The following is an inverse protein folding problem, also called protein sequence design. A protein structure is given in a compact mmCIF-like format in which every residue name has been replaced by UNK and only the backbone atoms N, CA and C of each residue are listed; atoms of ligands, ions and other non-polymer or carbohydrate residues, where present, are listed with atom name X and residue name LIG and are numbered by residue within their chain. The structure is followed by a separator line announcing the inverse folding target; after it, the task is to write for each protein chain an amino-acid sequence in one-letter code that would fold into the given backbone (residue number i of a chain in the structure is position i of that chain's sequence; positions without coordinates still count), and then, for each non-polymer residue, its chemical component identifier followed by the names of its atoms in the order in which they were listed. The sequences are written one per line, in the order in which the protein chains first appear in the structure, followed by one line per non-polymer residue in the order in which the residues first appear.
data_IF_553468077400
#
_entry.id   IF_553468077400
#
_cell.length_a   1.000
_cell.length_b   1.000
_cell.length_c   1.000
_cell.angle_alpha   90.00
_cell.angle_beta   90.00
_cell.angle_gamma   90.00
#
_symmetry.space_group_name_H-M   'P 1'
#
loop_
_entity.id
_entity.type
_entity.pdbx_description
1 polymer ?
#
# COMPACT_ATOMS: atom_id res chain seq x y z
N UNK A 1 13.97 3.57 -1.61
CA UNK A 1 13.12 3.22 -0.82
C UNK A 1 13.07 4.13 0.45
N UNK A 2 13.85 4.14 1.23
CA UNK A 2 14.54 5.21 2.32
C UNK A 2 13.96 6.86 1.70
N UNK A 3 14.70 7.19 0.52
CA UNK A 3 15.16 8.04 0.13
C UNK A 3 13.27 8.63 -0.46
N UNK A 4 12.17 7.86 -0.57
CA UNK A 4 11.46 7.89 -1.16
C UNK A 4 9.89 7.88 -0.06
N UNK A 5 10.44 7.27 0.84
CA UNK A 5 9.73 7.00 2.43
C UNK A 5 9.91 8.40 3.39
N UNK A 6 11.35 9.20 3.27
CA UNK A 6 11.22 10.29 3.41
C UNK A 6 10.80 11.64 2.87
N UNK A 7 10.78 11.25 1.78
CA UNK A 7 9.95 12.86 0.46
C UNK A 7 8.22 12.87 1.53
N UNK A 8 8.11 11.24 1.37
CA UNK A 8 6.69 11.00 2.26
C UNK A 8 6.31 11.70 3.27
N UNK A 9 7.36 11.39 4.35
CA UNK A 9 7.13 11.08 6.37
C UNK A 9 6.85 12.99 5.91
N UNK A 10 8.25 13.57 5.27
CA UNK A 10 8.10 15.27 5.63
C UNK A 10 7.28 15.71 4.63
N UNK A 11 6.31 15.57 3.69
CA UNK A 11 4.96 16.23 2.98
C UNK A 11 3.89 16.16 4.12
N UNK A 12 3.87 14.92 4.80
CA UNK A 12 2.35 14.59 5.86
C UNK A 12 2.91 15.17 6.72
N UNK A 13 4.20 15.62 7.66
CA UNK A 13 4.14 16.48 8.77
C UNK A 13 4.54 17.63 8.18
N UNK A 14 4.58 18.60 7.10
CA UNK A 14 4.53 19.32 6.92
C UNK A 14 2.53 20.20 6.44
N UNK A 15 1.95 18.88 6.34
CA UNK A 15 0.66 19.49 6.00
C UNK A 15 0.53 19.03 4.14
N UNK A 16 1.07 18.75 3.56
CA UNK A 16 1.53 19.33 2.32
C UNK A 16 0.70 17.51 1.43
N UNK A 17 0.30 17.42 0.39
CA UNK A 17 0.21 15.81 -0.26
C UNK A 17 1.36 15.25 -0.37
N UNK A 18 1.33 13.93 -0.26
CA UNK A 18 1.99 12.97 -0.61
C UNK A 18 1.79 12.00 -1.39
N UNK A 19 1.04 12.12 -1.92
CA UNK A 19 0.22 11.31 -3.20
C UNK A 19 0.97 11.03 -4.48
N UNK A 20 1.26 12.14 -5.06
CA UNK A 20 2.14 12.57 -5.99
C UNK A 20 3.28 11.75 -5.77
N UNK A 21 4.36 11.51 -5.03
CA UNK A 21 5.43 10.47 -4.91
C UNK A 21 4.87 9.17 -5.01
N UNK A 22 3.81 9.05 -4.59
CA UNK A 22 2.84 7.31 -5.10
C UNK A 22 2.63 7.45 -6.39
N UNK A 23 2.11 8.27 -6.85
CA UNK A 23 1.53 8.35 -8.41
C UNK A 23 3.24 8.29 -9.23
N UNK A 24 4.34 8.61 -8.82
CA UNK A 24 4.78 8.51 -9.69
C UNK A 24 5.83 7.16 -9.65
N UNK A 25 5.88 6.78 -8.28
CA UNK A 25 6.12 5.36 -7.89
C UNK A 25 5.44 4.32 -8.94
N UNK A 26 4.26 4.78 -9.07
CA UNK A 26 3.44 3.43 -9.64
C UNK A 26 3.48 3.30 -11.31
N UNK A 27 3.39 4.91 -12.02
CA UNK A 27 3.72 5.37 -13.26
C UNK A 27 5.35 4.91 -13.57
N UNK A 28 6.46 4.87 -12.97
CA UNK A 28 7.37 3.88 -12.94
C UNK A 28 7.21 2.81 -13.25
N UNK A 29 6.83 1.75 -11.97
CA UNK A 29 6.49 0.58 -11.92
C UNK A 29 5.90 0.03 -13.22
N UNK A 30 4.83 1.04 -13.57
CA UNK A 30 3.49 0.57 -15.10
C UNK A 30 4.48 0.51 -15.89
N UNK A 31 5.29 1.78 -16.54
CA UNK A 31 6.07 1.60 -17.45
C UNK A 31 7.09 0.44 -17.31
N UNK A 32 7.69 0.42 -16.57
CA UNK A 32 8.97 -0.83 -16.49
C UNK A 32 7.77 -1.81 -17.12
N UNK A 33 7.16 -2.48 -16.11
CA UNK A 33 6.15 -3.47 -16.40
C UNK A 33 5.44 -3.67 -18.24
N UNK A 34 4.97 -2.76 -18.57
CA UNK A 34 4.88 -2.62 -19.56
C UNK A 34 5.39 -3.01 -20.67
N UNK A 35 6.54 -2.54 -20.36
CA UNK A 35 7.83 -2.99 -21.20
C UNK A 35 8.35 -4.65 -21.48
N UNK A 36 8.13 -4.84 -20.13
CA UNK A 36 8.74 -6.35 -19.83
C UNK A 36 7.15 -7.33 -21.07
N UNK A 37 5.95 -6.99 -20.59
CA UNK A 37 4.61 -7.54 -21.06
C UNK A 37 5.12 -7.17 -22.90
N UNK A 38 5.13 -6.18 -23.09
CA UNK A 38 5.24 -5.91 -24.51
C UNK A 38 6.65 -7.36 -25.21
N UNK A 39 7.50 -6.86 -24.40
CA UNK A 39 8.18 -7.80 -25.13
C UNK A 39 8.10 -9.54 -24.99
N UNK A 40 7.85 -9.78 -23.81
CA UNK A 40 7.29 -11.71 -23.59
C UNK A 40 5.93 -11.81 -24.97
N UNK A 41 5.22 -10.53 -25.52
CA UNK A 41 4.42 -10.44 -26.04
C UNK A 41 4.56 -10.62 -28.00
N UNK A 42 5.70 -9.92 -27.64
CA UNK A 42 6.35 -9.77 -28.81
C UNK A 42 6.70 -11.08 -29.59
N UNK A 43 7.45 -11.49 -28.51
CA UNK A 43 8.42 -13.15 -28.97
C UNK A 43 7.60 -14.12 -28.96
N UNK A 44 6.59 -14.29 -28.37
CA UNK A 44 5.50 -15.10 -28.47
C UNK A 44 4.65 -15.30 -30.14
N UNK A 45 4.07 -14.16 -30.20
CA UNK A 45 3.51 -13.74 -31.31
C UNK A 45 4.29 -13.86 -33.02
N UNK A 46 5.26 -13.88 -32.67
CA UNK A 46 6.57 -13.63 -33.69
C UNK A 46 6.33 -14.90 -34.37
N UNK A 47 6.30 -16.28 -33.39
CA UNK A 47 6.65 -17.40 -33.47
C UNK A 47 5.40 -18.51 -33.70
N UNK A 48 4.39 -17.68 -32.69
CA UNK A 48 3.43 -19.09 -32.67
C UNK A 48 2.01 -17.83 -32.99
N UNK A 49 1.11 -19.30 -33.92
CA UNK A 49 0.17 -18.28 -34.39
C UNK A 49 -0.94 -18.92 -33.49
N UNK A 50 -1.05 -19.54 -32.34
CA UNK A 50 -1.76 -19.61 -31.13
C UNK A 50 -1.14 -19.07 -29.64
N UNK A 51 -0.81 -17.89 -29.88
CA UNK A 51 0.84 -17.01 -29.26
C UNK A 51 -0.13 -16.94 -27.84
N UNK A 52 -1.17 -16.50 -27.48
CA UNK A 52 -2.23 -16.00 -26.19
C UNK A 52 -1.84 -17.52 -25.70
N UNK A 53 -2.49 -18.29 -25.95
CA UNK A 53 -2.35 -20.73 -25.03
C UNK A 53 -0.94 -20.76 -24.90
N UNK A 54 -0.43 -20.24 -25.73
CA UNK A 54 1.09 -20.51 -25.24
C UNK A 54 1.80 -20.09 -24.74
N UNK A 55 1.52 -18.51 -24.12
CA UNK A 55 2.51 -17.79 -23.46
C UNK A 55 1.95 -18.18 -21.86
N UNK A 56 0.51 -18.36 -21.97
CA UNK A 56 -0.41 -19.03 -20.26
C UNK A 56 0.20 -20.06 -20.03
N UNK A 57 0.40 -21.15 -20.78
CA UNK A 57 0.62 -22.04 -20.51
C UNK A 57 2.31 -22.23 -20.49
N UNK A 58 2.95 -21.76 -21.00
CA UNK A 58 4.47 -21.71 -20.74
C UNK A 58 4.96 -20.57 -19.09
N UNK A 59 3.93 -19.04 -19.27
CA UNK A 59 4.02 -19.05 -18.34
C UNK A 59 3.89 -19.48 -16.52
N UNK A 60 2.72 -20.30 -16.87
CA UNK A 60 2.58 -21.19 -15.52
C UNK A 60 3.76 -22.21 -15.26
N UNK A 61 4.35 -22.56 -16.22
CA UNK A 61 5.56 -23.80 -16.17
C UNK A 61 6.47 -22.43 -15.34
N UNK A 62 7.01 -21.30 -15.48
CA UNK A 62 8.19 -20.81 -14.77
C UNK A 62 8.03 -20.50 -13.60
N UNK A 63 9.07 -20.77 -12.98
CA UNK A 63 9.27 -20.54 -11.14
C UNK A 63 8.97 -19.00 -11.03
N UNK A 64 8.75 -18.47 -9.47
CA UNK A 64 9.02 -17.10 -9.06
C UNK A 64 7.77 -16.34 -9.15
N UNK A 65 7.26 -15.64 -7.98
CA UNK A 65 6.23 -15.45 -7.53
C UNK A 65 5.38 -14.42 -8.82
N UNK A 66 6.56 -13.25 -9.07
CA UNK A 66 6.48 -13.11 -10.51
C UNK A 66 5.33 -13.74 -11.78
N UNK A 67 5.82 -14.65 -11.61
CA UNK A 67 5.23 -14.92 -13.22
C UNK A 67 4.29 -15.76 -13.00
N UNK A 68 3.56 -15.95 -11.47
CA UNK A 68 2.14 -16.09 -10.95
C UNK A 68 0.88 -14.78 -11.25
N UNK A 69 1.65 -13.45 -11.20
CA UNK A 69 1.18 -12.36 -11.46
C UNK A 69 1.26 -12.11 -13.13
N UNK A 70 1.98 -12.10 -13.92
CA UNK A 70 2.72 -12.39 -15.37
C UNK A 70 0.85 -13.32 -15.55
N UNK A 71 0.88 -14.52 -15.13
CA UNK A 71 -0.06 -15.14 -15.60
C UNK A 71 -1.26 -14.96 -15.52
N UNK A 72 -1.60 -13.76 -14.45
CA UNK A 72 -2.85 -13.78 -14.03
C UNK A 72 -3.24 -12.48 -15.04
N UNK A 73 -2.34 -11.71 -15.60
CA UNK A 73 -2.47 -10.23 -16.21
C UNK A 73 -2.68 -10.88 -18.16
N UNK A 74 -1.70 -12.21 -18.19
CA UNK A 74 -2.28 -12.62 -19.90
C UNK A 74 -3.59 -12.92 -20.06
N UNK A 75 -3.96 -13.58 -18.83
CA UNK A 75 -5.31 -14.12 -18.57
C UNK A 75 -6.49 -12.76 -18.72
N UNK A 76 -5.68 -11.24 -18.58
CA UNK A 76 -6.88 -10.10 -18.64
C UNK A 76 -7.42 -10.20 -16.74
N UNK A 77 -6.76 -10.74 -15.81
CA UNK A 77 -7.26 -10.76 -14.64
C UNK A 77 -6.53 -10.46 -13.32
N UNK A 78 -6.95 -9.91 -11.93
CA UNK A 78 -6.29 -9.44 -10.97
C UNK A 78 -5.83 -10.83 -10.13
N UNK A 79 -5.17 -10.76 -9.24
CA UNK A 79 -5.20 -11.92 -7.71
C UNK A 79 -6.31 -11.48 -6.79
N UNK A 80 -6.98 -10.21 -6.72
CA UNK A 80 -7.91 -10.30 -5.84
C UNK A 80 -9.35 -10.64 -6.51
N UNK A 81 -9.36 -10.79 -7.79
CA UNK A 81 -10.49 -10.96 -8.76
C UNK A 81 -11.19 -12.34 -8.50
N UNK A 82 -9.50 -13.28 -8.56
CA UNK A 82 -9.61 -14.72 -8.67
C UNK A 82 -9.62 -15.08 -7.55
N UNK A 83 -9.04 -14.84 -6.47
CA UNK A 83 -9.43 -14.65 -4.80
C UNK A 83 -10.81 -14.42 -4.16
N UNK A 84 -11.22 -13.50 -4.68
CA UNK A 84 -13.02 -13.53 -4.64
C UNK A 84 -13.71 -14.41 -5.47
N UNK A 85 -13.33 -15.16 -6.92
CA UNK A 85 -14.37 -15.59 -7.49
C UNK A 85 -14.00 -17.44 -6.86
N UNK A 86 -12.57 -17.62 -5.82
CA UNK A 86 -12.59 -19.36 -5.68
C UNK A 86 -12.47 -19.15 -4.13
N UNK A 87 -13.19 -18.03 -3.70
CA UNK A 87 -12.84 -18.72 -1.70
C UNK A 87 -11.19 -18.12 -1.09
N UNK A 88 -10.49 -17.89 -1.74
CA UNK A 88 -9.55 -17.15 -1.66
C UNK A 88 -7.96 -17.79 -2.07
N UNK A 89 -7.95 -18.66 -3.03
CA UNK A 89 -7.64 -20.03 -3.65
C UNK A 89 -6.98 -18.54 -5.28
N UNK A 90 -5.57 -18.83 -5.32
CA UNK A 90 -5.01 -18.03 -6.53
C UNK A 90 -3.49 -19.10 -6.70
N UNK A 91 -3.78 -20.61 -6.96
CA UNK A 91 -2.82 -21.45 -7.32
C UNK A 91 -2.44 -20.91 -9.19
N UNK A 92 -1.32 -21.17 -9.31
CA UNK A 92 -1.67 -21.25 -11.14
C UNK A 92 -1.86 -21.66 -12.14
N UNK A 93 -2.50 -22.86 -11.31
CA UNK A 93 -3.81 -23.79 -12.26
C UNK A 93 -5.08 -23.22 -12.49
N UNK A 94 -4.94 -22.78 -11.06
CA UNK A 94 -6.42 -22.13 -11.03
C UNK A 94 -6.55 -20.74 -11.67
N UNK A 95 -4.97 -19.85 -11.40
CA UNK A 95 -4.96 -18.66 -12.86
C UNK A 95 -5.17 -19.15 -14.21
N UNK A 96 -4.45 -20.13 -14.51
CA UNK A 96 -4.40 -20.23 -15.87
C UNK A 96 -6.07 -20.64 -16.50
N UNK A 97 -6.66 -21.56 -15.63
CA UNK A 97 -7.91 -22.01 -15.99
C UNK A 97 -8.57 -20.76 -15.95
N UNK A 98 -8.58 -19.99 -15.08
CA UNK A 98 -9.94 -18.75 -15.05
C UNK A 98 -9.40 -17.76 -16.08
N UNK A 99 -8.04 -17.56 -16.30
CA UNK A 99 -7.20 -16.50 -17.34
C UNK A 99 -7.98 -17.08 -18.94
N UNK A 100 -8.12 -18.70 -19.15
CA UNK A 100 -8.19 -18.99 -20.15
C UNK A 100 -9.96 -18.41 -20.74
N UNK A 101 -10.37 -19.02 -19.62
CA UNK A 101 -11.83 -18.83 -19.49
C UNK A 101 -12.34 -17.38 -19.71
N UNK A 102 -11.45 -16.34 -19.10
CA UNK A 102 -11.93 -15.01 -19.56
C UNK A 102 -11.40 -14.71 -20.52
N UNK A 103 -10.48 -14.96 -21.13
CA UNK A 103 -9.92 -14.63 -22.30
C UNK A 103 -10.61 -14.90 -23.78
N UNK A 104 -12.00 -16.16 -23.22
CA UNK A 104 -12.48 -16.90 -24.44
C UNK A 104 -13.78 -16.13 -24.33
N UNK A 105 -14.49 -15.67 -23.27
CA UNK A 105 -15.18 -14.88 -22.57
C UNK A 105 -15.52 -14.01 -23.55
N UNK A 106 -14.13 -13.15 -23.66
CA UNK A 106 -13.89 -12.25 -24.38
C UNK A 106 -14.04 -12.24 -25.89
N UNK A 107 -13.16 -12.86 -26.20
CA UNK A 107 -13.28 -13.45 -27.51
C UNK A 107 -15.24 -13.49 -28.48
N UNK A 108 -15.65 -14.56 -27.29
CA UNK A 108 -17.37 -14.60 -27.89
C UNK A 108 -18.10 -13.17 -27.64
N UNK A 109 -17.75 -12.36 -26.53
CA UNK A 109 -18.48 -10.86 -26.81
C UNK A 109 -17.86 -10.56 -27.79
N UNK A 110 -16.55 -9.64 -28.34
CA UNK A 110 -16.07 -8.94 -29.21
C UNK A 110 -16.64 -9.55 -30.42
N UNK A 111 -16.83 -10.81 -31.05
CA UNK A 111 -17.50 -10.91 -32.12
C UNK A 111 -19.26 -10.86 -32.17
N UNK A 112 -19.71 -11.27 -30.98
CA UNK A 112 -21.19 -10.39 -30.72
C UNK A 112 -21.37 -8.73 -31.37
N UNK A 113 -20.29 -7.93 -31.04
CA UNK A 113 -19.91 -6.56 -31.54
C UNK A 113 -19.80 -6.23 -32.90
N UNK A 114 -19.44 -7.60 -33.66
CA UNK A 114 -19.00 -7.19 -35.36
C UNK A 114 -19.85 -5.81 -36.26
N UNK A 115 -20.69 -5.55 -35.83
CA UNK A 115 -21.26 -3.69 -36.16
C UNK A 115 -20.40 -2.38 -35.30
N UNK A 116 -18.87 -3.00 -34.88
CA UNK A 116 -18.69 -1.84 -34.15
C UNK A 116 -17.98 -0.65 -35.55
N UNK A 117 -18.49 0.68 -34.98
CA UNK A 117 -18.17 2.00 -35.79
C UNK A 117 -16.59 2.12 -35.99
N UNK A 118 -16.14 1.23 -35.04
CA UNK A 118 -14.23 2.16 -34.84
C UNK A 118 -13.62 0.51 -34.38
N UNK A 119 -12.58 0.57 -35.40
CA UNK A 119 -11.54 -0.55 -35.20
C UNK A 119 -10.50 0.07 -34.25
N UNK A 120 -9.72 -0.45 -33.34
CA UNK A 120 -8.24 -0.79 -32.84
C UNK A 120 -7.44 -1.61 -33.18
N UNK A 121 -6.13 -1.53 -33.77
CA UNK A 121 -4.89 -2.05 -34.12
C UNK A 121 -3.86 -1.86 -33.25
N UNK A 122 -2.83 -2.96 -32.53
CA UNK A 122 -1.98 -2.26 -31.65
C UNK A 122 -0.67 -3.24 -32.88
N UNK A 123 0.20 -2.15 -33.05
CA UNK A 123 1.51 -2.74 -33.85
C UNK A 123 2.61 -2.67 -32.68
N UNK A 124 3.36 -3.21 -32.36
CA UNK A 124 4.70 -3.50 -31.71
C UNK A 124 5.58 -3.36 -32.25
N UNK A 125 6.51 -2.58 -32.59
CA UNK A 125 8.24 -2.39 -33.18
C UNK A 125 9.24 -2.58 -32.17
N UNK A 126 9.91 -3.33 -32.68
CA UNK A 126 11.60 -3.75 -32.17
C UNK A 126 12.68 -3.47 -33.02
N UNK A 127 12.83 -2.09 -33.11
CA UNK A 127 14.28 -1.71 -34.36
C UNK A 127 13.80 -2.32 -35.52
N UNK A 128 13.94 -3.16 -36.15
CA UNK A 128 13.20 -3.22 -37.38
C UNK A 128 12.58 -4.31 -37.63
N UNK A 129 12.09 -4.81 -36.32
CA UNK A 129 11.06 -6.04 -36.41
C UNK A 129 9.85 -5.37 -36.13
N UNK A 130 8.37 -5.81 -36.69
CA UNK A 130 7.28 -5.64 -36.45
C UNK A 130 6.46 -6.78 -36.09
N UNK A 131 5.38 -6.39 -35.32
CA UNK A 131 4.49 -7.77 -35.07
C UNK A 131 3.20 -7.02 -34.95
N UNK A 132 2.00 -7.22 -35.84
CA UNK A 132 0.90 -6.86 -35.64
C UNK A 132 -0.26 -7.73 -34.79
N UNK A 133 -0.98 -6.87 -34.12
CA UNK A 133 -2.00 -7.65 -33.62
C UNK A 133 -3.31 -7.63 -33.96
N UNK A 134 -3.87 -8.19 -34.43
CA UNK A 134 -5.81 -8.40 -35.31
C UNK A 134 -6.34 -7.83 -33.99
N UNK A 135 -7.60 -7.33 -34.14
CA UNK A 135 -8.54 -6.48 -33.49
C UNK A 135 -9.00 -7.15 -32.30
N UNK A 136 -9.53 -8.78 -32.51
CA UNK A 136 -9.12 -9.26 -31.19
C UNK A 136 -8.05 -9.10 -30.15
N UNK A 137 -7.00 -9.39 -30.54
CA UNK A 137 -5.74 -8.93 -30.00
C UNK A 137 -5.48 -8.16 -29.57
N UNK A 138 -5.52 -7.17 -29.99
CA UNK A 138 -5.24 -5.95 -29.74
C UNK A 138 -6.35 -5.26 -28.49
N UNK A 139 -7.35 -6.05 -28.18
CA UNK A 139 -8.20 -5.88 -27.46
C UNK A 139 -8.17 -6.42 -25.78
N UNK A 140 -7.41 -7.71 -26.44
CA UNK A 140 -6.74 -8.19 -25.41
C UNK A 140 -5.22 -8.08 -24.92
N UNK A 141 -4.50 -7.18 -25.70
CA UNK A 141 -3.79 -6.47 -25.40
C UNK A 141 -3.98 -5.30 -24.60
N UNK A 142 -4.87 -4.44 -24.45
CA UNK A 142 -5.33 -3.52 -23.76
C UNK A 142 -5.79 -3.70 -22.31
N UNK A 143 -7.07 -5.09 -22.05
CA UNK A 143 -7.22 -6.02 -21.19
C UNK A 143 -5.90 -6.18 -20.32
N UNK A 144 -4.68 -6.72 -20.85
CA UNK A 144 -3.76 -7.74 -20.33
C UNK A 144 -3.20 -6.19 -19.08
N UNK A 145 -2.86 -5.22 -20.33
CA UNK A 145 -2.18 -4.18 -19.48
C UNK A 145 -3.25 -3.49 -19.11
N UNK A 146 -4.51 -3.54 -18.74
CA UNK A 146 -5.17 -2.26 -17.93
C UNK A 146 -5.28 -3.64 -16.52
N UNK A 147 -5.42 -4.91 -16.77
CA UNK A 147 -5.28 -5.35 -15.57
C UNK A 147 -3.66 -5.63 -14.66
N UNK A 148 -3.07 -5.63 -15.32
CA UNK A 148 -1.50 -5.28 -14.89
C UNK A 148 -1.71 -3.72 -13.87
N UNK A 149 -2.12 -3.09 -14.59
CA UNK A 149 -2.03 -1.83 -13.94
C UNK A 149 -2.89 -1.41 -12.38
N UNK A 150 -4.16 -2.09 -12.62
CA UNK A 150 -4.98 -2.15 -10.99
C UNK A 150 -3.70 -3.15 -9.85
N UNK A 151 -3.61 -4.28 -10.76
CA UNK A 151 -2.87 -4.84 -9.61
C UNK A 151 -1.64 -3.72 -9.38
N UNK A 152 -0.65 -3.21 -10.13
CA UNK A 152 0.42 -2.51 -9.34
C UNK A 152 -0.19 -1.07 -8.56
N UNK A 153 -1.51 -0.83 -8.79
CA UNK A 153 -1.77 0.38 -8.03
C UNK A 153 -2.42 0.28 -6.88
N UNK A 154 -3.08 -1.17 -6.90
CA UNK A 154 -3.66 -1.58 -5.42
C UNK A 154 -2.85 -1.90 -4.77
N UNK A 155 -1.53 -2.70 -5.56
CA UNK A 155 -0.58 -3.19 -4.54
C UNK A 155 0.47 -1.98 -3.78
N UNK A 156 1.03 -0.55 -4.90
CA UNK A 156 1.67 0.12 -4.52
C UNK A 156 0.46 0.93 -3.51
N UNK A 157 -0.47 1.59 -3.50
CA UNK A 157 -1.06 2.02 -2.31
C UNK A 157 -0.72 1.78 -1.24
N UNK A 158 -1.21 -0.17 -1.34
CA UNK A 158 -1.31 -0.61 0.27
C UNK A 158 0.79 -0.83 0.74
N UNK A 159 1.36 -1.55 -0.24
CA UNK A 159 2.55 -0.95 -0.08
C UNK A 159 3.22 -0.03 0.76
N UNK A 160 2.51 1.39 0.19
CA UNK A 160 3.66 2.06 0.90
C UNK A 160 2.55 3.08 1.91
N UNK A 161 1.49 2.64 2.00
CA UNK A 161 0.30 3.16 3.38
C UNK A 161 1.16 1.80 4.63
N UNK A 162 1.36 0.97 4.18
CA UNK A 162 1.75 0.28 5.38
C UNK A 162 3.16 0.16 5.92
N UNK A 163 4.08 0.47 4.88
CA UNK A 163 5.80 1.33 5.18
C UNK A 163 5.88 2.60 5.42
N UNK A 164 4.62 3.36 5.27
CA UNK A 164 4.58 4.68 5.84
C UNK A 164 4.06 5.18 7.08
N UNK A 165 2.68 4.43 7.36
CA UNK A 165 2.49 4.28 8.83
C UNK A 165 2.91 3.95 10.07
N UNK A 166 3.95 3.31 9.72
CA UNK A 166 4.35 2.65 10.86
C UNK A 166 5.72 3.64 11.29
N UNK A 167 6.39 3.80 10.04
CA UNK A 167 7.68 4.81 10.43
C UNK A 167 6.95 6.00 10.34
N UNK A 168 5.92 6.76 9.98
CA UNK A 168 5.85 8.02 10.24
C UNK A 168 5.22 8.03 11.66
N UNK A 169 4.43 6.58 12.42
CA UNK A 169 4.61 6.92 14.12
C UNK A 169 6.26 6.94 14.43
N UNK A 170 7.16 6.39 14.15
CA UNK A 170 8.34 5.95 14.80
C UNK A 170 8.79 7.31 14.63
N UNK A 171 8.73 8.43 13.28
CA UNK A 171 9.15 9.81 13.50
C UNK A 171 8.63 10.37 14.52
N UNK A 172 7.29 10.58 14.69
CA UNK A 172 6.74 11.57 15.49
C UNK A 172 6.84 10.96 16.73
N UNK A 173 6.84 9.96 17.14
CA UNK A 173 7.69 9.65 18.67
C UNK A 173 8.93 9.98 18.90
N UNK A 174 9.95 10.44 18.15
CA UNK A 174 11.09 10.57 17.90
C UNK A 174 11.08 12.59 18.29
N UNK A 175 10.49 12.91 17.38
CA UNK A 175 10.33 14.62 17.28
C UNK A 175 9.74 15.31 18.42
N UNK A 176 8.88 14.21 19.26
CA UNK A 176 7.89 14.35 20.75
C UNK A 176 8.83 13.78 21.46
N UNK A 177 9.75 13.59 21.36
CA UNK A 177 10.88 12.75 22.19
C UNK A 177 10.32 12.16 23.57
N UNK A 178 9.25 10.75 23.15
CA UNK A 178 8.86 10.15 23.79
C UNK A 178 9.95 8.62 24.27
N UNK A 179 10.10 8.23 25.45
CA UNK A 179 11.01 7.55 25.42
C UNK A 179 10.48 6.09 25.27
N UNK A 180 11.49 5.57 24.33
CA UNK A 180 11.54 4.50 23.68
C UNK A 180 10.96 3.14 24.55
N UNK A 181 10.45 3.08 25.81
CA UNK A 181 10.20 1.90 27.09
C UNK A 181 8.82 2.49 26.70
N UNK A 182 8.28 3.62 26.65
CA UNK A 182 6.95 4.42 26.65
C UNK A 182 6.12 4.33 25.52
N UNK A 183 6.52 3.43 24.40
CA UNK A 183 5.31 2.60 23.37
C UNK A 183 6.02 1.48 22.96
N UNK A 184 4.90 1.16 22.23
CA UNK A 184 4.92 0.05 21.59
C UNK A 184 4.46 0.03 19.95
N UNK A 185 5.72 0.01 18.97
CA UNK A 185 4.61 -0.04 17.26
C UNK A 185 4.77 -1.66 16.94
N UNK A 186 4.98 -2.92 17.41
CA UNK A 186 4.94 -3.76 16.73
C UNK A 186 3.66 -4.81 17.28
N UNK A 187 2.82 -4.72 16.44
CA UNK A 187 0.99 -5.68 17.09
C UNK A 187 1.27 -6.98 17.56
N UNK A 188 2.76 -7.52 17.31
CA UNK A 188 2.98 -8.81 18.00
C UNK A 188 3.57 -8.69 19.16
N UNK A 189 3.96 -7.89 19.30
CA UNK A 189 4.89 -7.59 20.83
C UNK A 189 3.57 -7.32 21.81
N UNK A 190 2.41 -6.36 21.24
CA UNK A 190 1.49 -5.81 22.19
C UNK A 190 0.44 -7.23 22.10
N UNK A 191 0.33 -7.82 21.31
CA UNK A 191 -0.28 -9.40 21.48
C UNK A 191 0.17 -9.91 22.59
N UNK A 192 1.95 -10.21 22.40
CA UNK A 192 2.48 -11.02 23.37
C UNK A 192 2.41 -10.41 25.21
N UNK A 193 1.98 -9.26 25.04
CA UNK A 193 1.91 -8.29 26.47
C UNK A 193 0.43 -7.77 26.74
N UNK A 194 -0.48 -9.07 26.09
CA UNK A 194 -2.25 -8.85 26.27
C UNK A 194 -2.68 -7.57 26.36
N UNK A 195 -2.06 -6.54 25.17
CA UNK A 195 -2.65 -5.30 25.55
C UNK A 195 -3.39 -5.21 24.50
N UNK A 196 -3.35 -5.82 23.35
CA UNK A 196 -4.71 -5.66 22.20
C UNK A 196 -5.26 -7.60 22.33
N UNK A 197 -6.17 -7.65 22.15
CA UNK A 197 -7.05 -8.56 21.40
C UNK A 197 -6.28 -9.08 19.90
N UNK A 198 -7.57 -9.62 18.95
CA UNK A 198 -6.99 -10.03 17.80
C UNK A 198 -7.07 -8.57 16.77
N UNK A 199 -7.31 -7.72 17.09
CA UNK A 199 -7.56 -6.43 16.28
C UNK A 199 -6.50 -5.80 16.40
N UNK A 200 -5.82 -5.02 14.87
CA UNK A 200 -4.28 -4.84 14.60
C UNK A 200 -4.71 -3.21 15.23
N UNK A 201 -3.74 -2.86 16.06
CA UNK A 201 -3.49 -1.56 16.55
C UNK A 201 -1.85 -1.30 15.85
N UNK A 202 -1.84 0.02 15.47
CA UNK A 202 -0.90 0.79 14.98
C UNK A 202 0.50 1.52 15.82
N UNK A 203 -0.09 1.37 16.73
CA UNK A 203 0.65 1.85 17.92
C UNK A 203 0.56 2.10 19.76
N UNK A 204 0.59 1.84 20.25
CA UNK A 204 0.04 1.72 22.02
C UNK A 204 1.29 2.94 22.41
N UNK A 205 1.30 3.57 23.40
CA UNK A 205 1.96 4.62 24.52
C UNK A 205 1.57 4.71 25.60
N UNK A 206 2.05 4.93 26.49
CA UNK A 206 1.57 4.69 27.91
C UNK A 206 1.83 6.42 28.38
N UNK A 207 1.36 6.41 29.05
CA UNK A 207 1.47 7.39 30.32
C UNK A 207 2.31 7.55 31.68
N UNK A 208 2.84 8.25 32.17
CA UNK A 208 3.59 8.17 33.37
C UNK A 208 3.36 7.46 34.19
N UNK A 209 1.85 7.05 34.70
CA UNK A 209 1.32 6.34 34.87
C UNK A 209 0.72 4.97 34.80
N UNK A 210 1.69 4.63 33.50
CA UNK A 210 1.33 3.50 33.07
C UNK A 210 0.33 2.86 32.53
N UNK A 211 -0.88 3.72 32.40
CA UNK A 211 -1.74 3.52 31.54
C UNK A 211 -1.35 3.09 30.02
N UNK A 212 -2.01 2.34 29.05
CA UNK A 212 -2.18 2.42 27.86
C UNK A 212 -2.74 3.20 27.05
N UNK A 213 -2.31 3.76 26.05
CA UNK A 213 -3.18 4.52 24.95
C UNK A 213 -3.28 4.53 23.77
N UNK A 214 -3.96 3.71 23.20
CA UNK A 214 -4.00 3.05 21.71
C UNK A 214 -4.21 4.26 20.76
N UNK A 215 -3.24 3.91 19.46
CA UNK A 215 -2.79 4.72 18.54
C UNK A 215 -3.44 4.07 17.31
N UNK A 216 -4.52 4.51 16.28
CA UNK A 216 -4.49 3.78 15.29
C UNK A 216 -3.70 5.05 13.89
N UNK A 217 -3.05 4.74 12.64
CA UNK A 217 -2.80 5.47 11.86
C UNK A 217 -3.49 5.22 10.33
N UNK A 218 -4.16 6.02 9.69
CA UNK A 218 -4.35 5.61 8.16
C UNK A 218 -3.97 6.51 7.54
N UNK A 219 -3.20 6.61 6.23
CA UNK A 219 -2.54 7.70 5.37
C UNK A 219 -3.82 7.69 4.06
N UNK A 220 -5.44 7.66 4.56
CA UNK A 220 -6.55 7.74 3.50
C UNK A 220 -6.76 9.00 3.35
N UNK A 221 -7.60 9.16 2.10
CA UNK A 221 -8.12 10.07 1.93
C UNK A 221 -9.34 10.30 1.68
N UNK A 222 -10.37 11.02 1.93
CA UNK A 222 -12.07 11.27 1.98
C UNK A 222 -12.39 10.29 1.14
N UNK A 223 -11.99 9.80 -0.28
CA UNK A 223 -13.33 8.98 -0.97
C UNK A 223 -13.05 7.45 -0.55
N UNK A 224 -12.60 6.98 0.70
CA UNK A 224 -12.61 5.62 1.27
C UNK A 224 -13.16 5.80 2.96
N UNK A 225 -14.50 5.60 2.75
CA UNK A 225 -15.31 5.86 3.81
C UNK A 225 -15.26 4.60 5.05
N UNK A 226 -15.16 3.71 4.43
CA UNK A 226 -14.75 1.86 4.46
C UNK A 226 -14.01 1.79 5.64
N UNK A 227 -13.18 2.49 5.68
CA UNK A 227 -11.73 2.03 6.20
C UNK A 227 -11.72 3.29 7.56
N UNK A 228 -12.16 4.76 7.51
CA UNK A 228 -12.68 5.24 8.83
C UNK A 228 -13.94 4.92 9.78
N UNK A 229 -14.63 4.40 8.69
CA UNK A 229 -15.74 3.19 9.53
C UNK A 229 -15.11 2.40 10.67
N UNK A 230 -13.70 1.66 9.89
CA UNK A 230 -12.94 0.33 10.34
C UNK A 230 -12.57 1.05 11.42
N UNK A 231 -12.13 2.18 11.30
CA UNK A 231 -11.11 2.74 13.09
C UNK A 231 -11.73 3.23 14.03
N UNK A 232 -12.92 3.72 13.65
CA UNK A 232 -13.86 4.52 14.54
C UNK A 232 -14.62 3.81 15.04
N UNK A 233 -14.95 1.97 14.66
CA UNK A 233 -15.24 0.84 15.27
C UNK A 233 -14.06 0.02 16.11
N UNK A 234 -13.06 0.71 16.04
CA UNK A 234 -11.99 0.24 17.16
C UNK A 234 -12.19 0.59 18.11
N UNK A 235 -12.50 1.94 18.55
CA UNK A 235 -12.66 3.00 19.81
C UNK A 235 -11.34 3.33 19.88
N UNK A 236 -10.32 3.71 19.74
CA UNK A 236 -8.66 3.83 19.69
C UNK A 236 -8.72 5.49 20.74
N UNK A 237 -7.75 5.14 21.20
CA UNK A 237 -8.04 6.96 21.79
C UNK A 237 -7.64 8.29 20.75
N UNK A 238 -6.65 7.77 19.76
CA UNK A 238 -6.24 8.56 18.77
C UNK A 238 -6.56 7.87 17.74
N UNK A 239 -6.87 8.86 16.61
CA UNK A 239 -6.94 8.32 15.45
C UNK A 239 -6.29 9.60 14.64
N UNK A 240 -5.03 9.37 14.05
CA UNK A 240 -4.23 9.83 13.20
C UNK A 240 -4.43 9.77 11.82
N UNK A 241 -4.80 10.59 10.70
CA UNK A 241 -5.47 10.15 9.66
C UNK A 241 -4.91 11.55 8.66
N UNK A 242 -4.74 11.59 7.13
CA UNK A 242 -4.25 12.62 6.52
C UNK A 242 -5.71 13.25 6.19
N UNK A 243 -6.79 12.88 5.60
CA UNK A 243 -8.12 13.45 5.90
C UNK A 243 -8.86 13.01 5.93
N UNK A 244 -10.46 13.49 6.51
CA UNK A 244 -11.74 12.87 6.86
C UNK A 244 -12.70 13.61 6.77
N UNK A 245 -13.72 13.30 6.73
CA UNK A 245 -15.46 13.90 6.55
C UNK A 245 -15.25 14.58 7.90
N UNK A 246 -16.29 15.59 7.94
CA UNK A 246 -16.61 16.67 8.98
C UNK A 246 -17.39 15.90 9.80
N UNK A 247 -18.86 14.87 9.16
CA UNK A 247 -19.22 14.39 9.39
C UNK A 247 -18.48 12.78 10.20
N UNK A 248 -18.03 12.49 9.92
CA UNK A 248 -17.00 11.34 10.28
C UNK A 248 -16.16 11.85 11.70
N UNK A 249 -15.66 13.24 11.68
CA UNK A 249 -14.54 13.50 12.91
C UNK A 249 -15.90 13.97 14.21
N UNK A 250 -16.87 14.39 13.77
CA UNK A 250 -18.10 14.53 14.86
C UNK A 250 -18.79 12.95 15.31
N UNK A 251 -18.88 12.10 14.45
CA UNK A 251 -19.03 10.57 15.24
C UNK A 251 -17.83 10.19 15.98
N UNK A 252 -16.50 10.12 15.64
CA UNK A 252 -15.40 9.90 16.20
C UNK A 252 -15.23 10.94 17.28
N UNK A 253 -15.67 11.92 17.58
CA UNK A 253 -15.89 12.65 18.72
C UNK A 253 -17.22 12.26 19.70
N UNK A 254 -18.24 11.90 18.99
CA UNK A 254 -19.82 11.53 19.53
C UNK A 254 -18.87 9.72 20.29
N UNK A 255 -18.12 9.28 19.87
CA UNK A 255 -17.50 8.13 20.37
C UNK A 255 -16.15 7.95 21.56
N UNK A 256 -15.66 9.31 21.62
CA UNK A 256 -14.92 9.91 22.79
C UNK A 256 -13.50 9.46 21.34
N UNK A 257 -13.22 9.23 20.48
CA UNK A 257 -11.87 8.92 19.78
C UNK A 257 -11.20 10.41 19.04
N UNK A 258 -10.05 10.98 19.81
CA UNK A 258 -9.51 11.92 19.15
C UNK A 258 -9.20 11.89 17.92
N UNK A 259 -9.67 12.47 16.60
CA UNK A 259 -9.02 12.51 15.53
C UNK A 259 -7.90 13.91 15.35
N UNK A 260 -7.36 13.58 14.86
CA UNK A 260 -5.92 14.42 13.97
C UNK A 260 -5.55 14.43 12.50
N UNK A 261 -6.13 15.20 11.69
CA UNK A 261 -5.74 15.41 10.52
C UNK A 261 -3.95 15.64 9.90
N UNK A 262 -3.65 14.88 9.35
CA UNK A 262 -2.39 15.76 9.14
C UNK A 262 -2.19 16.53 8.07
N UNK A 263 -3.15 16.82 7.42
CA UNK A 263 -3.35 18.19 5.96
C UNK A 263 -3.61 19.51 6.59
N UNK A 264 -2.79 20.12 7.56
CA UNK A 264 -2.80 21.13 8.70
C UNK A 264 -1.28 21.57 9.19
N UNK A 265 -1.10 22.41 9.40
CA UNK A 265 0.28 22.49 9.90
C UNK A 265 0.72 22.67 11.58
N UNK A 266 -0.51 22.25 11.94
CA UNK A 266 -0.47 22.10 13.75
C UNK A 266 -0.68 20.63 14.25
N UNK A 267 -0.56 20.06 13.13
CA UNK A 267 -1.04 18.61 13.36
C UNK A 267 0.04 18.14 14.58
N UNK A 268 1.94 18.18 15.20
CA UNK A 268 2.42 17.62 15.65
C UNK A 268 2.26 18.47 16.84
N UNK A 269 1.89 19.51 16.94
CA UNK A 269 1.27 20.40 18.26
C UNK A 269 0.04 19.84 18.55
N UNK A 270 -0.83 19.63 17.55
CA UNK A 270 -2.07 19.20 18.48
C UNK A 270 -1.79 17.54 19.17
N UNK A 271 -1.03 16.94 18.56
CA UNK A 271 -0.22 15.17 18.76
C UNK A 271 -0.03 15.50 20.15
N UNK A 272 0.88 16.57 20.48
CA UNK A 272 1.58 16.99 21.62
C UNK A 272 0.80 17.00 22.75
N UNK A 273 -0.56 18.17 22.78
CA UNK A 273 -1.05 18.69 23.51
C UNK A 273 -1.97 17.88 23.84
N UNK A 274 -2.35 16.70 22.78
CA UNK A 274 -3.23 15.41 23.43
C UNK A 274 -2.17 14.63 24.49
N UNK A 275 -1.27 14.26 23.98
CA UNK A 275 -0.16 13.30 24.65
C UNK A 275 -0.30 13.71 26.32
N UNK A 276 0.37 14.91 26.19
CA UNK A 276 0.66 15.90 27.51
C UNK A 276 -1.05 15.83 28.37
N UNK A 277 -1.98 16.08 27.81
CA UNK A 277 -3.13 15.96 28.85
C UNK A 277 -3.20 14.59 28.78
N UNK A 278 -2.76 13.62 28.48
CA UNK A 278 -3.04 12.21 28.84
C UNK A 278 -1.79 11.70 29.56
N UNK A 279 -1.13 12.68 29.87
CA UNK A 279 -0.04 12.31 31.10
C UNK A 279 1.03 11.95 30.52
N UNK A 280 1.20 11.64 29.55
CA UNK A 280 2.22 11.10 28.72
C UNK A 280 3.86 11.90 28.04
N UNK A 281 5.04 11.15 28.89
CA UNK A 281 6.17 11.88 28.86
C UNK A 281 6.59 12.35 27.38
N UNK A 282 6.25 13.38 26.93
CA UNK A 282 6.74 14.00 25.75
C UNK A 282 7.05 15.36 25.98
N UNK A 283 7.60 15.54 24.59
CA UNK A 283 8.46 17.60 24.43
C UNK A 283 8.22 18.16 23.52
N UNK A 284 7.34 19.59 23.95
CA UNK A 284 6.91 20.34 22.95
C UNK A 284 8.01 20.06 21.03
N UNK A 285 7.45 20.13 20.82
CA UNK A 285 7.97 19.77 19.09
C UNK A 285 8.83 21.21 18.75
N UNK A 286 10.07 21.37 18.27
CA UNK A 286 10.73 22.09 17.84
C UNK A 286 9.95 22.94 16.57
N UNK A 287 9.27 24.33 16.79
CA UNK A 287 9.58 24.99 15.14
C UNK A 287 10.57 25.01 14.34
N UNK A 288 10.55 24.26 13.19
CA UNK A 288 11.81 23.67 12.41
C UNK A 288 11.44 24.97 11.44
N UNK A 289 12.35 25.20 10.64
CA UNK A 289 12.65 25.90 9.02
C UNK A 289 12.16 24.28 8.26
N UNK A 290 11.42 24.70 7.30
CA UNK A 290 11.25 23.64 6.20
C UNK A 290 12.28 22.43 5.65
N UNK A 291 13.77 23.15 5.72
CA UNK A 291 15.20 22.49 5.20
C UNK A 291 15.96 21.46 6.29
N UNK A 292 15.71 22.12 7.74
CA UNK A 292 15.67 21.29 8.94
C UNK A 292 15.18 20.43 9.37
N UNK A 293 13.58 20.37 8.97
CA UNK A 293 12.44 19.47 8.97
C UNK A 293 12.93 18.55 8.43
N UNK A 294 12.88 18.56 6.80
CA UNK A 294 13.44 17.42 6.07
C UNK A 294 14.98 16.55 6.66
N UNK A 295 16.01 17.28 7.14
CA UNK A 295 17.01 17.04 7.22
C UNK A 295 16.98 15.78 8.47
N UNK A 296 16.08 16.49 9.29
CA UNK A 296 15.75 15.54 10.82
C UNK A 296 14.79 14.53 10.51
N UNK A 297 13.84 14.23 9.09
CA UNK A 297 13.05 13.00 9.22
C UNK A 297 14.16 12.37 8.43
N UNK A 298 14.99 12.50 7.27
CA UNK A 298 15.74 11.43 6.89
C UNK A 298 17.43 11.12 8.19
N UNK A 299 17.39 11.66 8.93
CA UNK A 299 18.73 11.46 9.95
C UNK A 299 17.33 10.38 10.96
N UNK A 300 16.13 10.27 11.31
CA UNK A 300 15.33 9.37 12.14
C UNK A 300 14.57 8.13 11.33
N UNK A 301 14.62 8.44 9.91
CA UNK A 301 14.49 7.21 9.17
C UNK A 301 15.38 6.76 8.59
N UNK A 302 16.99 6.91 8.90
CA UNK A 302 18.04 6.58 8.36
C UNK A 302 18.16 5.45 10.09
N UNK A 303 18.28 5.48 11.15
CA UNK A 303 17.85 5.03 12.26
C UNK A 303 17.03 4.04 12.28
N UNK A 304 15.93 4.18 11.41
CA UNK A 304 14.89 3.35 11.50
C UNK A 304 15.46 2.14 11.00
N UNK A 305 15.41 0.81 11.36
CA UNK A 305 15.05 -0.48 10.73
C UNK A 305 14.00 -1.69 11.45
N UNK A 306 13.16 -2.04 10.96
CA UNK A 306 11.70 -2.31 11.62
C UNK A 306 12.55 -4.27 12.22
N UNK A 307 13.25 -4.30 11.50
CA UNK A 307 14.06 -5.83 11.94
C UNK A 307 14.51 -5.53 13.35
N UNK A 308 15.26 -4.43 13.62
CA UNK A 308 16.32 -4.43 14.58
C UNK A 308 15.55 -3.62 15.73
N UNK A 309 14.27 -3.05 15.48
CA UNK A 309 12.88 -2.78 16.76
C UNK A 309 12.17 -3.67 17.15
N UNK A 310 12.27 -5.11 16.48
CA UNK A 310 11.73 -6.31 16.85
C UNK A 310 12.71 -6.77 17.52
N UNK A 311 14.52 -6.70 17.16
CA UNK A 311 15.70 -7.00 18.34
C UNK A 311 15.52 -6.35 19.24
N UNK A 312 15.95 -4.97 19.04
CA UNK A 312 16.23 -4.51 20.64
C UNK A 312 15.05 -4.82 21.99
N UNK A 313 13.85 -5.00 21.56
CA UNK A 313 13.24 -5.36 22.43
C UNK A 313 13.26 -6.32 22.63
N UNK A 314 13.57 -7.54 22.43
CA UNK A 314 13.81 -8.90 22.66
C UNK A 314 15.35 -8.68 23.18
N UNK A 315 16.11 -8.12 23.67
CA UNK A 315 17.19 -7.73 24.10
C UNK A 315 17.43 -7.52 25.29
N UNK A 316 16.08 -6.25 25.25
CA UNK A 316 15.96 -5.64 26.90
C UNK A 316 14.93 -6.91 27.58
N UNK A 317 14.13 -7.01 26.67
CA UNK A 317 13.36 -8.86 27.85
C UNK A 317 14.07 -9.54 28.14
N UNK A 318 15.56 -9.85 27.74
CA UNK A 318 16.52 -10.67 28.27
C UNK A 318 17.24 -10.29 29.76
N UNK A 319 17.34 -8.78 29.50
CA UNK A 319 17.61 -8.06 30.64
C UNK A 319 17.35 -7.58 31.89
N UNK A 320 15.46 -7.89 31.54
CA UNK A 320 14.90 -7.77 32.77
C UNK A 320 14.14 -8.72 33.38
N UNK A 321 14.23 -10.46 32.51
CA UNK A 321 13.76 -11.79 33.55
C UNK A 321 15.21 -12.72 33.62
N UNK A 322 16.54 -11.90 33.87
CA UNK A 322 17.88 -12.88 33.80
C UNK A 322 17.99 -12.00 35.27
#
# INVERSE_FOLDING_TARGET
MKKLLSEIIFSILSGKDYRTFVLATINERFIAKTQELISDIFAYKKKNRNWIEKLLEDTKNKLGKDNKFKLLWYGGLNDKTVKNMTGGTSTKEICLELGKKNIESFRLLLNSFENSQYQLKVIIKKKNEVVELNEIESIIFINIISAMKLTIQGGAWSEVGKQTEKSLLFVIFKFLAIPEEDYILIFDEMKKKELVGNREIDAIVFSKDKKPLTIELKLLGIGNPEIGDEALARKVDLFLIDRLTEMMINEAKQIGVKVIEFRQERALKELYEFLRLKNVNCKKPEVLSERKLKSRVIEIINQWNEKSEGIKVVKKLKELTA
#
